data_IF_806823785007
#
_entry.id   IF_806823785007
#
_cell.length_a   1.000
_cell.length_b   1.000
_cell.length_c   1.000
_cell.angle_alpha   90.00
_cell.angle_beta   90.00
_cell.angle_gamma   90.00
#
_symmetry.space_group_name_H-M   'P 1'
#
loop_
_entity.id
_entity.type
_entity.pdbx_description
1 polymer ?
#
# COMPACT_ATOMS: atom_id res chain seq x y z
N UNK A 1 -26.10 -15.76 10.98
CA UNK A 1 -25.08 -14.87 10.30
C UNK A 1 -24.78 -16.01 9.44
N UNK A 2 -25.06 -16.23 8.02
CA UNK A 2 -24.29 -17.17 7.29
C UNK A 2 -23.21 -15.90 6.76
N UNK A 3 -22.22 -16.09 7.05
CA UNK A 3 -21.06 -16.09 6.08
C UNK A 3 -20.62 -16.43 5.12
N UNK A 4 -21.51 -16.80 3.90
CA UNK A 4 -21.53 -16.63 2.80
C UNK A 4 -20.62 -15.96 2.04
N UNK A 5 -19.35 -15.73 2.28
CA UNK A 5 -18.64 -15.89 1.35
C UNK A 5 -18.87 -15.33 -0.23
N UNK A 6 -19.65 -14.47 -0.64
CA UNK A 6 -20.16 -14.11 -1.75
C UNK A 6 -18.90 -13.50 -2.85
N UNK A 7 -18.31 -14.45 -3.48
CA UNK A 7 -17.05 -13.96 -4.26
C UNK A 7 -17.59 -13.37 -5.53
N UNK A 8 -18.84 -13.82 -5.68
CA UNK A 8 -19.52 -12.68 -6.90
C UNK A 8 -19.79 -11.20 -6.39
N UNK A 9 -19.43 -11.13 -5.00
CA UNK A 9 -20.33 -9.88 -4.29
C UNK A 9 -19.32 -9.00 -4.01
N UNK A 10 -17.77 -9.28 -4.40
CA UNK A 10 -16.52 -9.08 -4.40
C UNK A 10 -15.83 -9.15 -5.32
N UNK A 11 -16.48 -9.52 -6.41
CA UNK A 11 -16.00 -9.21 -7.93
C UNK A 11 -16.29 -8.22 -8.07
N UNK A 12 -17.69 -7.96 -8.17
CA UNK A 12 -18.48 -6.26 -8.51
C UNK A 12 -17.75 -5.48 -7.18
N UNK A 13 -17.69 -5.44 -6.16
CA UNK A 13 -16.85 -4.29 -5.76
C UNK A 13 -15.64 -3.94 -6.18
N UNK A 14 -14.61 -4.92 -6.56
CA UNK A 14 -13.71 -4.61 -7.16
C UNK A 14 -13.79 -4.14 -8.64
N UNK A 15 -14.58 -4.51 -9.50
CA UNK A 15 -15.09 -3.55 -10.49
C UNK A 15 -15.92 -2.36 -10.24
N UNK A 16 -15.97 -2.22 -9.47
CA UNK A 16 -16.52 -0.65 -9.30
C UNK A 16 -15.64 -0.04 -8.59
N UNK A 17 -14.28 -0.51 -7.85
CA UNK A 17 -13.02 0.59 -7.02
C UNK A 17 -11.80 0.55 -8.20
N UNK A 18 -11.58 -0.67 -9.27
CA UNK A 18 -10.68 -0.41 -9.99
C UNK A 18 -11.28 -0.57 -11.37
N UNK A 19 -11.97 -0.63 -11.35
CA UNK A 19 -12.53 -0.74 -13.23
C UNK A 19 -12.71 -2.37 -13.86
N UNK A 20 -12.93 -1.85 -14.82
CA UNK A 20 -13.28 -3.55 -15.99
C UNK A 20 -11.46 -4.19 -15.80
N UNK A 21 -11.03 -3.22 -15.71
CA UNK A 21 -9.15 -3.74 -15.83
C UNK A 21 -8.56 -4.18 -14.48
N UNK A 22 -9.34 -4.88 -13.79
CA UNK A 22 -8.92 -4.51 -12.37
C UNK A 22 -7.56 -5.44 -12.29
N UNK A 23 -7.65 -6.15 -13.35
CA UNK A 23 -6.48 -7.30 -13.42
C UNK A 23 -5.22 -6.95 -13.73
N UNK A 24 -4.92 -6.01 -14.70
CA UNK A 24 -3.76 -4.92 -14.54
C UNK A 24 -3.07 -4.46 -14.07
N UNK A 25 -3.79 -3.75 -12.69
CA UNK A 25 -3.35 -2.75 -11.45
C UNK A 25 -2.31 -3.51 -10.86
N UNK A 26 -2.02 -4.99 -11.03
CA UNK A 26 -1.06 -5.50 -9.99
C UNK A 26 0.48 -5.35 -10.89
N UNK A 27 -0.37 -5.78 -11.99
CA UNK A 27 1.37 -5.46 -13.36
C UNK A 27 1.64 -4.51 -13.64
N UNK A 28 0.72 -3.16 -13.58
CA UNK A 28 0.88 -1.96 -12.96
C UNK A 28 2.61 -1.13 -12.67
N UNK A 29 2.85 -2.53 -11.47
CA UNK A 29 3.70 -2.09 -10.29
C UNK A 29 5.22 -3.00 -10.96
N UNK A 30 5.17 -3.88 -11.81
CA UNK A 30 6.34 -4.00 -12.38
C UNK A 30 7.15 -3.28 -13.40
N UNK A 31 6.87 -2.48 -14.15
CA UNK A 31 7.90 -1.01 -14.97
C UNK A 31 8.44 -0.22 -13.66
N UNK A 32 7.92 -0.19 -12.50
CA UNK A 32 9.04 0.25 -11.42
C UNK A 32 9.87 -0.73 -10.99
N UNK A 33 9.91 -1.95 -10.62
CA UNK A 33 10.59 -2.87 -10.92
C UNK A 33 12.03 -2.99 -11.77
N UNK A 34 11.25 -2.99 -12.76
CA UNK A 34 11.87 -2.86 -14.38
C UNK A 34 13.04 -1.68 -14.37
N UNK A 35 12.50 -0.31 -13.66
CA UNK A 35 13.18 0.70 -13.92
C UNK A 35 14.16 0.59 -12.54
N UNK A 36 14.06 0.23 -11.53
CA UNK A 36 14.87 -0.32 -10.92
C UNK A 36 16.66 -1.30 -10.82
N UNK A 37 16.18 -2.18 -11.61
CA UNK A 37 16.65 -3.22 -12.59
C UNK A 37 17.90 -2.45 -12.88
N UNK A 38 16.90 -1.81 -13.85
CA UNK A 38 17.84 -0.77 -14.85
C UNK A 38 19.03 -0.13 -14.07
N UNK A 39 18.79 0.68 -13.02
CA UNK A 39 19.47 1.97 -12.48
C UNK A 39 20.55 0.65 -12.06
N UNK A 40 19.96 -0.20 -11.33
CA UNK A 40 21.60 -0.90 -11.00
C UNK A 40 22.00 -1.90 -11.78
N UNK A 41 21.95 -2.18 -12.92
CA UNK A 41 22.70 -2.76 -13.79
C UNK A 41 23.53 -1.18 -14.58
N UNK A 42 23.30 0.10 -14.25
CA UNK A 42 24.28 0.80 -14.96
C UNK A 42 25.30 1.46 -14.13
N UNK A 43 24.72 1.32 -12.77
CA UNK A 43 25.93 1.61 -11.15
C UNK A 43 26.27 0.62 -10.28
N UNK A 44 27.49 -0.41 -10.55
CA UNK A 44 27.04 -1.59 -10.00
C UNK A 44 28.04 -1.54 -8.46
N UNK A 45 28.50 -0.18 -8.43
CA UNK A 45 28.56 0.59 -6.82
C UNK A 45 27.56 0.53 -5.55
N UNK A 46 26.28 0.94 -6.37
CA UNK A 46 24.96 0.94 -5.83
C UNK A 46 24.64 -0.39 -5.24
N UNK A 47 24.82 -1.03 -4.19
CA UNK A 47 24.85 -2.21 -3.54
C UNK A 47 23.41 -1.88 -2.75
N UNK A 48 22.04 -2.65 -3.55
CA UNK A 48 21.20 -2.37 -2.79
C UNK A 48 21.15 -3.01 -1.04
N UNK A 49 21.15 -2.57 -0.71
CA UNK A 49 20.83 -2.93 0.91
C UNK A 49 19.46 -3.72 1.56
N UNK A 50 19.50 -4.43 2.23
CA UNK A 50 18.57 -5.53 2.68
C UNK A 50 17.45 -4.43 3.20
N UNK A 51 17.89 -3.11 3.58
CA UNK A 51 16.86 -2.43 4.44
C UNK A 51 16.05 -1.22 3.22
N UNK A 52 16.72 -1.31 2.05
CA UNK A 52 15.88 -0.66 0.61
C UNK A 52 15.35 -1.34 0.41
N UNK A 53 14.91 -2.64 0.38
CA UNK A 53 13.70 -3.29 -0.07
C UNK A 53 12.61 -3.38 0.54
N UNK A 54 12.26 -3.08 1.70
CA UNK A 54 11.29 -2.86 2.45
C UNK A 54 10.49 -1.37 1.92
N UNK A 55 11.65 -0.30 1.68
CA UNK A 55 10.86 0.98 1.47
C UNK A 55 10.97 0.81 0.02
N UNK A 56 11.95 1.26 -1.07
CA UNK A 56 12.04 1.32 -2.26
C UNK A 56 11.75 0.79 -3.14
N UNK A 57 11.58 -0.31 -3.05
CA UNK A 57 11.64 -1.76 -3.97
C UNK A 57 10.04 -2.23 -3.79
N UNK A 58 9.42 -2.23 -2.74
CA UNK A 58 8.35 -3.14 -2.51
C UNK A 58 7.21 -1.78 -2.26
N UNK A 59 7.72 -1.17 -1.34
CA UNK A 59 6.63 -0.28 -0.39
C UNK A 59 6.42 0.99 -1.38
N UNK A 60 7.20 1.77 -2.28
CA UNK A 60 7.09 2.39 -2.88
C UNK A 60 5.53 2.13 -4.04
N UNK A 61 5.76 0.99 -5.04
CA UNK A 61 4.19 0.35 -5.67
C UNK A 61 3.36 -0.23 -5.10
N UNK A 62 3.38 -0.71 -3.56
CA UNK A 62 2.47 -0.75 -2.81
C UNK A 62 1.69 0.11 -3.09
N UNK A 63 2.38 1.38 -1.65
CA UNK A 63 1.64 2.71 -1.35
C UNK A 63 1.13 3.27 -2.79
N UNK A 64 1.80 3.44 -3.93
CA UNK A 64 1.17 4.00 -4.82
C UNK A 64 -0.09 3.47 -5.39
N UNK A 65 -0.15 2.51 -5.28
CA UNK A 65 -1.93 1.00 -5.26
C UNK A 65 -2.43 1.03 -4.39
N UNK A 66 -1.57 1.67 -3.12
CA UNK A 66 -2.87 1.46 -2.00
C UNK A 66 -3.69 2.90 -1.91
N UNK A 67 -2.49 3.99 -2.49
CA UNK A 67 -3.10 5.45 -2.63
C UNK A 67 -4.56 5.18 -3.75
N UNK A 68 -4.06 4.98 -4.99
CA UNK A 68 -5.10 4.70 -5.90
C UNK A 68 -6.45 4.02 -5.65
N UNK A 69 -6.76 2.80 -4.69
CA UNK A 69 -7.70 2.16 -3.97
C UNK A 69 -8.17 2.57 -3.36
N UNK A 70 -7.56 3.58 -2.18
CA UNK A 70 -8.40 4.51 -0.82
C UNK A 70 -8.68 5.95 -1.63
N UNK A 71 -8.33 6.60 -2.89
CA UNK A 71 -9.04 7.24 -3.67
C UNK A 71 -10.37 6.93 -3.80
N UNK A 72 -10.84 5.80 -4.75
CA UNK A 72 -11.32 5.80 -5.77
C UNK A 72 -12.80 5.19 -4.71
N UNK A 73 -12.23 4.24 -3.57
CA UNK A 73 -13.35 3.54 -2.89
C UNK A 73 -14.39 4.66 -2.36
N UNK A 74 -14.25 5.92 -1.65
CA UNK A 74 -15.53 6.86 -1.34
C UNK A 74 -15.15 8.35 -2.41
N UNK A 75 -14.23 8.17 -2.85
CA UNK A 75 -14.43 9.55 -3.40
C UNK A 75 -14.83 9.45 -5.23
N UNK A 76 -15.06 8.24 -5.82
CA UNK A 76 -15.31 7.71 -7.07
C UNK A 76 -16.73 7.33 -6.60
N UNK A 77 -17.60 7.26 -5.96
CA UNK A 77 -18.79 7.39 -5.21
C UNK A 77 -19.38 8.23 -5.06
N UNK A 78 -18.83 9.03 -4.66
CA UNK A 78 -19.01 10.91 -4.46
C UNK A 78 -19.22 11.43 -6.42
N UNK A 79 -18.33 11.05 -6.86
CA UNK A 79 -18.45 11.61 -8.05
C UNK A 79 -19.49 11.03 -8.98
N UNK A 80 -19.54 9.67 -9.15
CA UNK A 80 -20.78 8.58 -10.05
C UNK A 80 -22.35 9.37 -9.42
N UNK A 81 -22.21 10.03 -8.00
CA UNK A 81 -23.54 10.41 -7.31
C UNK A 81 -24.42 8.55 -7.08
N UNK A 82 -23.60 7.76 -6.90
CA UNK A 82 -24.01 6.36 -6.30
C UNK A 82 -24.37 6.36 -4.60
N UNK A 83 -23.19 7.31 -3.82
CA UNK A 83 -23.13 7.62 -2.37
C UNK A 83 -24.54 7.52 -1.56
N UNK A 84 -25.70 8.54 -2.61
CA UNK A 84 -27.01 8.56 -1.96
C UNK A 84 -27.87 7.34 -2.22
N UNK A 85 -28.01 6.46 -3.25
CA UNK A 85 -28.09 5.35 -3.46
C UNK A 85 -27.89 4.10 -2.43
N UNK A 86 -26.58 3.84 -2.21
CA UNK A 86 -25.79 3.19 -1.22
C UNK A 86 -26.45 3.86 0.42
N UNK A 87 -26.68 4.90 0.55
CA UNK A 87 -27.56 4.92 1.71
C UNK A 87 -28.87 4.94 2.34
N UNK A 88 -29.15 5.09 0.93
CA UNK A 88 -31.33 4.55 1.21
C UNK A 88 -31.25 3.24 1.31
N UNK A 89 -30.30 2.22 1.01
CA UNK A 89 -30.43 0.58 1.10
C UNK A 89 -30.62 -0.03 2.89
N UNK A 90 -31.55 0.19 3.50
CA UNK A 90 -31.39 -0.71 4.78
C UNK A 90 -30.57 -1.52 4.98
N UNK A 91 -29.56 -1.63 5.78
CA UNK A 91 -28.43 -2.60 6.36
C UNK A 91 -27.47 -2.89 5.50
N UNK A 92 -27.15 -2.14 4.29
CA UNK A 92 -26.57 -2.10 3.18
C UNK A 92 -25.31 -1.79 3.36
N UNK A 93 -25.05 -0.52 3.96
CA UNK A 93 -23.94 0.36 4.12
C UNK A 93 -22.64 0.29 4.57
N UNK A 94 -22.69 -0.11 5.42
CA UNK A 94 -21.50 -0.88 6.50
C UNK A 94 -21.28 -2.03 5.25
N UNK A 95 -21.46 -3.12 5.08
CA UNK A 95 -21.42 -4.20 4.09
C UNK A 95 -20.49 -4.10 2.98
N UNK A 96 -21.10 -2.73 2.55
CA UNK A 96 -20.99 -2.49 0.84
C UNK A 96 -19.30 -2.12 1.69
N UNK A 97 -18.87 -1.21 2.12
CA UNK A 97 -17.64 -0.44 2.75
C UNK A 97 -16.60 -1.43 3.06
N UNK A 98 -16.99 -2.43 4.14
CA UNK A 98 -15.99 -3.19 4.52
C UNK A 98 -15.92 -4.62 3.25
N UNK A 99 -16.38 -4.61 2.65
CA UNK A 99 -16.09 -5.31 1.22
C UNK A 99 -15.70 -4.89 0.20
N UNK A 100 -15.80 -3.62 -0.13
CA UNK A 100 -14.75 -2.86 -0.77
C UNK A 100 -13.35 -3.26 -0.26
N UNK A 101 -13.15 -2.34 0.95
CA UNK A 101 -11.72 -2.24 2.11
C UNK A 101 -11.05 -3.56 1.60
N UNK A 102 -12.19 -4.83 2.06
CA UNK A 102 -11.85 -6.25 2.05
C UNK A 102 -11.07 -6.81 0.53
N UNK A 103 -11.46 -5.95 -0.63
CA UNK A 103 -11.49 -6.45 -2.08
C UNK A 103 -9.91 -5.51 -2.23
N UNK A 104 -10.01 -4.26 -1.69
CA UNK A 104 -8.51 -3.89 -1.85
C UNK A 104 -7.15 -4.65 -1.36
N UNK A 105 -8.02 -4.63 0.03
CA UNK A 105 -6.60 -5.14 0.93
C UNK A 105 -6.23 -6.97 0.07
N UNK A 106 -6.81 -7.08 -0.23
CA UNK A 106 -6.87 -9.09 -0.98
C UNK A 106 -5.69 -8.37 -2.48
N UNK A 107 -6.21 -7.83 -2.87
CA UNK A 107 -5.63 -6.85 -4.54
C UNK A 107 -4.39 -6.36 -3.77
N UNK A 108 -4.10 -5.99 -2.82
CA UNK A 108 -2.86 -5.57 -2.45
C UNK A 108 -1.80 -6.63 -2.06
N UNK A 109 -2.54 -7.88 -1.12
CA UNK A 109 -1.73 -9.01 -0.63
C UNK A 109 -1.39 -9.34 -1.84
N UNK A 110 -1.99 -9.96 -2.37
CA UNK A 110 -1.90 -10.41 -4.20
C UNK A 110 -0.23 -9.49 -4.96
N UNK A 111 -0.58 -8.02 -4.73
CA UNK A 111 0.61 -7.64 -5.99
C UNK A 111 1.84 -7.86 -4.81
N UNK A 112 1.89 -7.57 -3.37
CA UNK A 112 2.65 -8.05 -2.25
C UNK A 112 2.88 -9.34 -2.69
N UNK A 113 2.40 -10.20 -2.57
CA UNK A 113 3.08 -12.03 -2.92
C UNK A 113 3.92 -11.54 -3.97
N UNK A 114 3.19 -11.41 -5.73
CA UNK A 114 4.29 -10.92 -6.60
C UNK A 114 5.34 -10.15 -6.89
N UNK A 115 5.19 -9.15 -6.15
CA UNK A 115 6.14 -8.43 -6.22
C UNK A 115 7.66 -9.29 -5.18
N UNK A 116 7.04 -10.12 -4.11
CA UNK A 116 8.12 -10.68 -3.38
C UNK A 116 8.93 -11.82 -3.85
N UNK A 117 8.23 -12.28 -4.96
CA UNK A 117 8.81 -13.26 -5.59
C UNK A 117 9.93 -12.41 -6.69
N UNK A 118 9.13 -11.73 -7.07
CA UNK A 118 10.22 -10.86 -8.42
C UNK A 118 11.85 -10.25 -7.68
N UNK A 119 11.70 -9.83 -6.45
CA UNK A 119 12.54 -9.45 -5.80
C UNK A 119 13.80 -10.25 -5.63
N UNK A 120 13.30 -11.50 -4.95
CA UNK A 120 13.74 -12.32 -4.28
C UNK A 120 14.76 -13.32 -5.51
N UNK A 121 13.98 -12.88 -6.82
CA UNK A 121 14.72 -14.01 -7.28
C UNK A 121 15.29 -12.86 -8.85
N UNK A 122 15.70 -11.86 -8.77
CA UNK A 122 16.02 -10.27 -9.34
C UNK A 122 16.96 -9.74 -8.54
N UNK A 123 16.89 -9.60 -7.12
CA UNK A 123 17.73 -8.55 -6.28
C UNK A 123 18.48 -9.27 -5.22
N UNK A 124 17.65 -9.40 -4.10
CA UNK A 124 18.32 -9.77 -2.82
C UNK A 124 17.08 -10.82 -2.16
N UNK A 125 17.57 -12.00 -1.47
CA UNK A 125 16.75 -12.27 -0.10
C UNK A 125 16.82 -11.70 1.15
N UNK A 126 15.78 -11.30 1.37
CA UNK A 126 15.16 -9.83 2.54
C UNK A 126 14.22 -11.49 3.48
N UNK A 127 14.30 -10.40 4.47
CA UNK A 127 13.48 -11.70 5.60
C UNK A 127 12.32 -11.10 5.56
N UNK A 128 11.26 -11.59 6.23
CA UNK A 128 9.76 -11.29 5.93
C UNK A 128 9.13 -10.32 7.05
N UNK A 129 10.17 -9.97 7.82
CA UNK A 129 9.87 -7.95 8.61
C UNK A 129 9.60 -7.67 7.27
N UNK A 130 10.21 -7.62 6.50
CA UNK A 130 10.51 -6.20 5.02
C UNK A 130 8.95 -6.28 4.81
N UNK A 131 8.30 -7.23 4.38
CA UNK A 131 6.85 -7.67 3.90
C UNK A 131 5.95 -7.07 4.59
N UNK A 132 6.27 -7.55 6.27
CA UNK A 132 4.91 -7.03 6.96
C UNK A 132 4.89 -4.88 6.82
N UNK A 133 6.11 -4.92 7.11
CA UNK A 133 6.33 -3.30 7.04
C UNK A 133 5.49 -2.80 5.67
N UNK A 134 6.41 -2.76 4.71
CA UNK A 134 5.57 -3.10 3.41
C UNK A 134 4.15 -3.03 3.04
N UNK A 135 4.03 -3.66 3.66
CA UNK A 135 1.78 -4.04 3.63
C UNK A 135 1.32 -3.20 4.37
N UNK A 136 2.10 -3.25 5.76
CA UNK A 136 1.37 -1.87 6.91
C UNK A 136 1.61 -0.35 6.64
N UNK A 137 2.38 -0.18 5.91
CA UNK A 137 2.92 1.23 4.98
C UNK A 137 1.47 1.34 3.90
N UNK A 138 1.42 0.55 3.43
CA UNK A 138 0.39 0.32 1.83
C UNK A 138 -0.99 0.45 3.00
N UNK A 139 -1.65 0.05 3.42
CA UNK A 139 -2.70 0.03 4.50
C UNK A 139 -2.83 1.44 5.04
N UNK A 140 -1.47 1.98 5.49
CA UNK A 140 -2.16 3.07 6.24
C UNK A 140 -2.40 4.03 5.21
N UNK A 141 -1.55 4.41 3.68
CA UNK A 141 -1.71 5.24 2.78
C UNK A 141 -3.43 4.91 2.25
N UNK A 142 -3.50 3.92 2.00
CA UNK A 142 -4.96 3.58 1.52
C UNK A 142 -5.98 4.28 2.28
N UNK A 143 -6.09 3.93 3.77
CA UNK A 143 -6.92 4.50 4.36
C UNK A 143 -6.71 6.23 4.77
N UNK A 144 -5.97 6.39 4.46
CA UNK A 144 -5.40 8.06 4.32
C UNK A 144 -5.82 8.61 3.20
N UNK A 145 -5.70 8.17 2.00
CA UNK A 145 -6.29 8.26 1.09
C UNK A 145 -7.48 8.50 0.81
N UNK A 146 -8.38 7.35 1.45
CA UNK A 146 -9.72 7.36 2.01
C UNK A 146 -10.37 8.26 2.28
N UNK A 147 -9.71 9.01 3.34
CA UNK A 147 -9.83 9.62 4.27
C UNK A 147 -9.49 11.19 3.69
N UNK A 148 -9.22 11.45 3.21
CA UNK A 148 -8.77 12.93 2.32
C UNK A 148 -9.68 13.00 1.01
N UNK A 149 -9.93 11.98 0.69
CA UNK A 149 -10.94 11.84 -0.72
C UNK A 149 -12.44 12.27 -0.34
N UNK A 150 -12.78 11.38 1.38
CA UNK A 150 -13.92 11.90 1.73
C UNK A 150 -14.14 13.11 2.30
N UNK A 151 -12.79 13.66 2.91
CA UNK A 151 -12.82 15.23 3.26
C UNK A 151 -12.93 16.34 1.87
N UNK A 152 -12.00 16.21 1.09
CA UNK A 152 -12.37 17.42 0.33
C UNK A 152 -13.19 16.64 -1.27
N UNK A 153 -14.01 15.89 -1.26
CA UNK A 153 -15.07 15.49 -1.94
C UNK A 153 -14.69 14.84 -3.33
N UNK A 154 -13.76 15.22 -3.57
CA UNK A 154 -12.96 15.34 -4.91
C UNK A 154 -11.71 13.56 -5.24
N UNK A 155 -11.94 12.90 -6.63
CA UNK A 155 -11.01 12.11 -6.11
C UNK A 155 -9.64 12.81 -6.45
N UNK A 156 -9.37 13.90 -7.45
CA UNK A 156 -7.96 14.44 -7.51
C UNK A 156 -7.55 15.06 -6.75
N UNK A 157 -8.27 15.81 -5.50
CA UNK A 157 -7.68 16.69 -4.47
C UNK A 157 -7.19 15.74 -3.72
N UNK A 158 -7.98 14.32 -3.17
CA UNK A 158 -7.79 13.60 -2.45
C UNK A 158 -6.33 12.62 -2.66
N UNK A 159 -6.09 12.87 -3.71
CA UNK A 159 -4.83 12.33 -4.43
C UNK A 159 -3.43 13.38 -3.74
N UNK A 160 -3.85 14.19 -4.31
CA UNK A 160 -2.83 15.45 -4.67
C UNK A 160 -2.54 15.50 -2.97
N UNK A 161 -3.40 15.77 -2.15
CA UNK A 161 -3.59 15.75 -0.35
C UNK A 161 -2.47 14.86 -0.21
N UNK A 162 -2.84 13.08 -0.07
CA UNK A 162 -2.23 11.79 -0.19
C UNK A 162 -0.46 12.47 -0.29
N UNK A 163 -0.57 12.46 -1.61
CA UNK A 163 0.53 12.48 -2.45
C UNK A 163 1.74 14.09 -1.11
N UNK A 164 0.92 14.59 -1.43
CA UNK A 164 2.09 15.54 -0.37
C UNK A 164 2.64 15.03 0.75
N UNK A 165 1.52 14.38 1.51
CA UNK A 165 1.86 13.80 3.16
C UNK A 165 2.88 12.32 2.99
N UNK A 166 2.80 11.85 1.44
CA UNK A 166 4.00 10.56 1.32
C UNK A 166 5.50 11.29 1.08
N UNK A 167 5.75 12.65 0.30
CA UNK A 167 6.18 12.96 -0.14
C UNK A 167 6.96 13.97 1.08
N UNK A 168 5.94 14.47 2.19
CA UNK A 168 6.44 14.66 3.28
C UNK A 168 7.55 13.79 4.41
N UNK A 169 6.76 12.52 4.16
CA UNK A 169 7.27 11.77 4.85
C UNK A 169 8.88 10.94 3.86
N UNK A 170 8.53 10.56 2.53
CA UNK A 170 9.69 10.61 2.11
C UNK A 170 11.08 10.99 2.19
N UNK A 171 10.47 12.56 2.17
CA UNK A 171 11.79 13.77 3.20
C UNK A 171 12.37 13.40 4.24
N UNK A 172 11.45 13.50 4.82
CA UNK A 172 11.83 12.87 6.29
C UNK A 172 12.13 11.72 7.05
N UNK A 173 11.84 10.69 5.98
CA UNK A 173 12.74 9.24 6.37
C UNK A 173 13.00 8.43 5.00
N UNK A 174 13.25 9.14 4.34
CA UNK A 174 14.17 8.49 2.74
C UNK A 174 13.26 7.36 2.43
N UNK A 175 11.65 7.44 2.07
CA UNK A 175 10.64 6.11 1.93
C UNK A 175 11.41 4.94 2.76
N UNK A 176 11.44 4.99 3.82
CA UNK A 176 11.87 3.97 4.84
C UNK A 176 13.77 3.72 4.98
N UNK A 177 14.52 3.85 4.77
CA UNK A 177 15.68 3.86 4.80
C UNK A 177 16.21 4.34 5.78
N UNK A 178 15.40 5.56 6.22
CA UNK A 178 16.08 5.88 7.50
C UNK A 178 14.54 6.21 8.65
N UNK A 179 14.10 5.38 9.38
CA UNK A 179 12.99 5.18 10.10
C UNK A 179 13.25 5.89 11.23
N UNK A 180 12.68 6.76 11.58
CA UNK A 180 12.63 7.81 13.13
C UNK A 180 11.43 6.83 13.42
N UNK A 181 11.63 6.62 15.05
CA UNK A 181 11.32 5.36 16.07
C UNK A 181 10.24 6.42 16.56
N UNK A 182 9.60 6.24 15.68
CA UNK A 182 8.20 7.15 16.44
C UNK A 182 6.97 6.10 16.91
N UNK A 183 6.88 4.40 16.71
CA UNK A 183 6.14 3.43 17.53
C UNK A 183 6.65 2.35 17.02
N UNK A 184 6.57 1.49 18.14
CA UNK A 184 6.96 -0.42 18.17
C UNK A 184 6.37 -1.22 16.98
N UNK A 185 4.97 -0.28 17.04
CA UNK A 185 4.42 -1.26 15.48
C UNK A 185 4.52 -0.99 14.49
N UNK A 186 5.18 0.03 14.19
CA UNK A 186 5.86 0.88 12.70
C UNK A 186 7.03 0.00 12.62
N UNK A 187 7.56 -0.45 13.11
CA UNK A 187 8.90 -0.76 13.03
C UNK A 187 9.03 -2.94 13.33
N UNK A 188 8.94 -3.74 12.41
CA UNK A 188 9.08 -5.26 12.75
C UNK A 188 10.77 -5.71 13.14
N UNK A 189 11.55 -4.60 12.97
CA UNK A 189 12.90 -5.20 13.20
C UNK A 189 13.07 -4.49 14.82
N UNK A 190 12.18 -4.00 15.55
CA UNK A 190 12.47 -3.48 16.55
C UNK A 190 12.97 -4.73 17.94
N UNK A 191 12.75 -5.73 17.49
CA UNK A 191 13.49 -7.42 18.28
C UNK A 191 14.25 -7.87 17.88
N UNK A 192 15.35 -7.71 16.56
CA UNK A 192 16.71 -7.68 16.05
C UNK A 192 17.63 -7.09 16.50
N UNK A 193 17.30 -5.64 17.03
CA UNK A 193 18.66 -4.99 17.75
C UNK A 193 18.65 -5.13 18.94
N UNK A 194 19.19 -5.99 19.40
CA UNK A 194 19.75 -6.77 21.07
C UNK A 194 20.83 -6.73 21.24
N UNK A 195 21.68 -6.15 20.38
CA UNK A 195 23.51 -6.73 20.08
C UNK A 195 24.25 -5.28 19.91
N UNK A 196 23.58 -4.03 20.29
CA UNK A 196 24.28 -2.74 20.47
C UNK A 196 23.63 -2.23 21.55
N UNK A 197 23.23 -2.28 22.89
CA UNK A 197 23.00 -1.44 23.83
C UNK A 197 24.15 -1.86 24.93
N UNK A 198 25.52 -2.35 24.44
CA UNK A 198 26.62 -2.57 25.64
C UNK A 198 27.05 -1.26 25.91
N UNK A 199 27.32 0.62 25.40
CA UNK A 199 27.78 1.22 25.48
C UNK A 199 27.29 2.46 26.41
N UNK A 200 27.38 1.67 27.80
CA UNK A 200 26.92 2.61 29.02
C UNK A 200 28.25 2.74 28.55
N UNK A 201 28.74 3.82 28.99
CA UNK A 201 29.60 5.15 29.59
C UNK A 201 30.77 4.56 30.35
N UNK A 202 32.35 4.50 29.73
CA UNK A 202 33.15 5.77 30.29
C UNK A 202 33.20 6.50 29.23
#
# INVERSE_FOLDING_TARGET
>A
MKLAFDIEFMRHAMLVVAGHRFWMLPFATLPWLAFQYYITMDDPTKIIGPGSVQGTLIGVPLTALGMFFGMRMIAGEIDDRSLEIAYTVPGGCERLWFVKLFSAFLMLVFTEAMLSILVYFFFTPFPPGALYGALQASCFYMILAMALGALFRSETSGLIGTAALLGLNGLLTGFGDSQMRFSPFFNPYVYLDTSSSSNVVD
#
